data_IF_742326425684
#
_entry.id   IF_742326425684
#
_cell.length_a   1.000
_cell.length_b   1.000
_cell.length_c   1.000
_cell.angle_alpha   90.00
_cell.angle_beta   90.00
_cell.angle_gamma   90.00
#
_symmetry.space_group_name_H-M   'P 1'
#
loop_
_entity.id
_entity.type
_entity.pdbx_description
1 polymer ?
#
# COMPACT_ATOMS: atom_id res chain seq x y z
N UNK A 1 1.53 -26.21 2.49
CA UNK A 1 2.81 -25.78 2.45
C UNK A 1 3.53 -25.64 3.63
N UNK A 2 4.70 -26.06 3.32
CA UNK A 2 5.85 -25.93 4.64
C UNK A 2 6.15 -24.47 5.07
N UNK A 3 6.69 -24.12 5.82
CA UNK A 3 6.87 -22.90 6.58
C UNK A 3 8.51 -22.37 5.94
N UNK A 4 9.72 -23.62 6.04
CA UNK A 4 10.25 -23.51 5.73
C UNK A 4 10.64 -22.86 3.89
N UNK A 5 9.75 -23.32 2.82
CA UNK A 5 9.51 -22.97 1.75
C UNK A 5 8.58 -21.80 1.57
N UNK A 6 7.77 -21.69 2.51
CA UNK A 6 7.60 -20.61 2.40
C UNK A 6 8.58 -19.56 2.43
N UNK A 7 9.05 -19.20 3.48
CA UNK A 7 10.23 -18.22 3.90
C UNK A 7 11.19 -18.38 2.54
N UNK A 8 11.66 -19.38 2.17
CA UNK A 8 12.90 -19.37 0.94
C UNK A 8 12.17 -18.71 -0.39
N UNK A 9 10.97 -19.13 -0.58
CA UNK A 9 10.16 -18.11 -1.76
C UNK A 9 10.20 -16.73 -1.36
N UNK A 10 9.98 -16.30 0.22
CA UNK A 10 10.19 -15.20 0.47
C UNK A 10 11.29 -14.04 0.43
N UNK A 11 12.42 -15.01 1.01
CA UNK A 11 13.91 -14.31 0.74
C UNK A 11 14.08 -14.38 -0.72
N UNK A 12 13.71 -15.16 -1.62
CA UNK A 12 14.62 -15.14 -2.79
C UNK A 12 13.86 -14.21 -3.43
N UNK A 13 12.60 -13.59 -3.20
CA UNK A 13 11.71 -11.94 -3.63
C UNK A 13 12.31 -11.00 -3.48
N UNK A 14 12.71 -11.41 -2.05
CA UNK A 14 13.25 -10.36 -1.16
C UNK A 14 14.92 -9.70 -1.92
N UNK A 15 15.46 -10.49 -2.34
CA UNK A 15 16.66 -10.64 -2.98
C UNK A 15 16.82 -9.62 -4.80
N UNK A 16 15.86 -10.15 -4.99
CA UNK A 16 15.09 -10.07 -6.43
C UNK A 16 14.99 -8.62 -6.47
N UNK A 17 14.07 -7.94 -5.72
CA UNK A 17 13.57 -6.50 -5.44
C UNK A 17 14.86 -5.91 -4.66
N UNK A 18 15.35 -6.27 -4.11
CA UNK A 18 17.12 -5.96 -3.81
C UNK A 18 17.62 -5.02 -5.23
N UNK A 19 17.74 -6.29 -5.74
CA UNK A 19 18.79 -6.13 -7.03
C UNK A 19 18.06 -5.58 -8.29
N UNK A 20 16.77 -5.29 -7.87
CA UNK A 20 16.02 -4.30 -8.71
C UNK A 20 16.07 -2.38 -7.99
N UNK A 21 16.03 -2.69 -7.07
CA UNK A 21 16.20 -0.92 -6.38
C UNK A 21 17.38 -0.70 -6.33
N UNK A 22 18.44 -1.17 -6.78
CA UNK A 22 19.79 -0.58 -7.14
C UNK A 22 19.57 0.18 -7.75
N UNK A 23 18.99 0.41 -9.21
CA UNK A 23 18.78 1.36 -9.90
C UNK A 23 17.40 2.05 -9.74
N UNK A 24 16.97 2.30 -8.65
CA UNK A 24 15.82 3.01 -8.29
C UNK A 24 15.61 3.68 -7.21
N UNK A 25 15.33 4.71 -6.84
CA UNK A 25 15.27 5.54 -5.45
C UNK A 25 14.02 4.64 -4.94
N UNK A 26 12.80 5.16 -5.37
CA UNK A 26 11.74 4.90 -5.17
C UNK A 26 10.62 3.95 -5.98
N UNK A 27 10.01 2.95 -5.92
CA UNK A 27 8.71 1.86 -6.15
C UNK A 27 7.47 2.72 -5.99
N UNK A 28 6.79 3.26 -7.41
CA UNK A 28 5.57 4.51 -7.15
C UNK A 28 4.50 3.25 -7.40
N UNK A 29 3.90 3.01 -6.84
CA UNK A 29 2.17 2.37 -6.91
C UNK A 29 1.10 3.17 -6.78
N UNK A 30 -0.23 2.87 -6.97
CA UNK A 30 -1.24 2.87 -6.06
C UNK A 30 -1.42 2.06 -4.49
N UNK A 31 -1.76 2.78 -3.57
CA UNK A 31 -1.70 2.30 -2.48
C UNK A 31 -2.34 0.83 -2.36
N UNK A 32 -4.14 1.18 -3.00
CA UNK A 32 -5.72 -0.16 -2.98
C UNK A 32 -5.15 -0.67 -4.74
N UNK A 33 -5.83 -1.20 -5.35
CA UNK A 33 -6.45 -1.24 -6.53
C UNK A 33 -7.75 -0.52 -6.75
N UNK A 34 -8.42 0.03 -5.92
CA UNK A 34 -9.60 0.59 -6.19
C UNK A 34 -10.00 1.30 -5.08
N UNK A 35 -10.75 2.62 -5.35
CA UNK A 35 -11.35 3.75 -4.34
C UNK A 35 -11.73 3.19 -3.15
N UNK A 36 -11.53 3.64 -1.99
CA UNK A 36 -12.68 3.03 -0.67
C UNK A 36 -13.68 2.65 -0.80
N UNK A 37 -13.63 1.35 -0.07
CA UNK A 37 -15.01 0.54 -0.47
C UNK A 37 -16.36 0.61 0.35
N UNK A 38 -17.42 0.57 -0.01
CA UNK A 38 -18.68 0.27 0.98
C UNK A 38 -18.28 -0.40 2.06
N UNK A 39 -18.65 -0.30 3.35
CA UNK A 39 -18.87 -0.79 4.24
C UNK A 39 -19.49 -2.20 4.37
N UNK A 40 -18.78 -3.26 4.34
CA UNK A 40 -19.44 -5.12 4.43
C UNK A 40 -18.64 -5.47 2.65
N UNK A 41 -17.91 -4.86 1.89
CA UNK A 41 -17.64 -5.55 0.67
C UNK A 41 -16.29 -6.51 0.68
N UNK A 42 -15.43 -6.58 1.89
CA UNK A 42 -14.38 -7.03 2.70
C UNK A 42 -14.31 -7.57 3.85
N UNK A 43 -15.55 -7.07 4.71
CA UNK A 43 -15.66 -8.00 5.83
C UNK A 43 -15.25 -9.72 5.81
N UNK A 44 -14.57 -10.08 7.09
CA UNK A 44 -14.60 -11.02 7.20
C UNK A 44 -15.97 -11.53 8.23
N UNK A 45 -17.05 -11.93 7.84
CA UNK A 45 -17.57 -11.96 8.59
C UNK A 45 -18.42 -13.38 8.83
N UNK A 46 -19.27 -14.00 10.12
CA UNK A 46 -19.41 -15.18 10.48
C UNK A 46 -19.91 -16.05 9.18
N UNK A 47 -18.98 -17.13 8.49
CA UNK A 47 -19.75 -18.18 7.53
C UNK A 47 -18.94 -17.83 6.12
N UNK A 48 -17.98 -16.73 6.38
CA UNK A 48 -16.91 -16.81 5.22
C UNK A 48 -15.78 -17.37 5.54
N UNK A 49 -15.37 -18.21 4.54
CA UNK A 49 -13.81 -19.34 4.63
C UNK A 49 -12.95 -18.33 3.80
N UNK A 50 -11.52 -18.76 4.24
CA UNK A 50 -10.64 -17.95 3.98
C UNK A 50 -10.37 -17.93 2.65
N UNK A 51 -10.93 -19.06 2.14
CA UNK A 51 -10.68 -19.10 0.63
C UNK A 51 -11.66 -18.08 -0.15
N UNK A 52 -12.50 -17.78 0.57
CA UNK A 52 -13.35 -17.10 -0.41
C UNK A 52 -12.99 -15.63 -0.18
N UNK A 53 -12.54 -15.18 1.06
CA UNK A 53 -12.37 -14.07 1.79
C UNK A 53 -10.79 -13.25 1.05
N UNK A 54 -9.64 -14.54 1.30
CA UNK A 54 -8.68 -14.18 0.89
C UNK A 54 -8.46 -13.52 -0.58
N UNK A 55 -8.83 -14.25 -1.39
CA UNK A 55 -8.70 -13.46 -3.11
C UNK A 55 -9.55 -11.73 -2.81
N UNK A 56 -10.13 -12.04 -2.08
CA UNK A 56 -11.54 -10.59 -2.53
C UNK A 56 -10.40 -9.31 -2.06
N UNK A 57 -9.43 -9.40 -0.91
CA UNK A 57 -8.75 -8.99 0.12
C UNK A 57 -7.35 -8.79 -0.98
N UNK A 58 -6.87 -9.97 -1.35
CA UNK A 58 -5.86 -9.84 -2.36
C UNK A 58 -5.56 -8.69 -3.38
N UNK A 59 -6.98 -9.06 -4.29
CA UNK A 59 -7.46 -8.25 -4.95
C UNK A 59 -7.65 -6.79 -5.02
N UNK A 60 -7.97 -6.07 -3.57
CA UNK A 60 -8.60 -4.84 -3.50
C UNK A 60 -6.74 -4.35 -3.17
N UNK A 61 -5.79 -4.90 -2.17
CA UNK A 61 -4.67 -4.91 -1.86
C UNK A 61 -3.29 -5.25 -2.14
N UNK A 62 -3.38 -5.00 -3.74
CA UNK A 62 -2.33 -6.14 -4.54
C UNK A 62 -0.82 -5.38 -4.44
N UNK A 63 -0.92 -4.64 -4.32
CA UNK A 63 0.46 -4.06 -4.00
C UNK A 63 1.28 -3.82 -2.84
N UNK A 64 0.39 -3.39 -1.62
CA UNK A 64 0.87 -3.43 -0.34
C UNK A 64 1.86 -4.74 0.19
N UNK A 65 1.95 -6.04 -0.27
CA UNK A 65 2.13 -7.08 -0.14
C UNK A 65 3.13 -7.59 0.12
N UNK A 66 3.99 -6.95 -1.24
CA UNK A 66 5.21 -6.72 -1.62
C UNK A 66 6.07 -6.85 -0.62
N UNK A 67 5.85 -5.72 -0.28
CA UNK A 67 6.37 -4.72 1.20
C UNK A 67 6.67 -5.26 2.01
N UNK A 68 5.49 -6.23 2.42
CA UNK A 68 5.26 -6.68 3.64
C UNK A 68 5.98 -7.97 3.91
N UNK A 69 6.59 -8.81 3.03
CA UNK A 69 7.09 -10.12 2.28
C UNK A 69 8.72 -9.44 2.47
N UNK A 70 9.07 -8.75 1.96
CA UNK A 70 10.38 -8.47 1.29
C UNK A 70 10.69 -7.71 2.74
N UNK A 71 9.97 -6.76 3.48
CA UNK A 71 10.73 -6.04 4.41
C UNK A 71 10.88 -4.63 4.72
N UNK A 72 10.66 -3.68 2.97
CA UNK A 72 11.53 -2.77 2.46
C UNK A 72 10.32 -1.60 3.40
N UNK A 73 10.61 -0.41 3.20
CA UNK A 73 9.58 0.41 3.96
C UNK A 73 8.52 1.22 3.13
N UNK A 74 7.32 1.41 3.27
CA UNK A 74 6.49 2.21 2.26
C UNK A 74 5.58 3.00 3.36
N UNK A 75 5.61 4.04 2.30
CA UNK A 75 4.57 4.99 2.72
C UNK A 75 3.82 5.21 1.90
N UNK A 76 2.27 5.49 2.13
CA UNK A 76 1.22 6.23 1.15
C UNK A 76 0.83 7.50 1.64
N UNK A 77 0.77 8.27 0.73
CA UNK A 77 0.37 9.74 0.94
C UNK A 77 -1.18 9.91 -0.19
N UNK A 78 -1.79 10.94 0.41
CA UNK A 78 -3.51 11.05 -0.43
C UNK A 78 -3.24 11.90 -1.48
N UNK A 79 -2.13 11.90 -2.44
CA UNK A 79 -2.23 12.94 -3.55
C UNK A 79 -3.10 12.46 -4.62
N UNK A 80 -4.44 11.57 -4.33
CA UNK A 80 -5.10 11.51 -5.92
C UNK A 80 -6.75 11.96 -5.08
N UNK A 81 -7.50 11.95 -5.67
CA UNK A 81 -8.67 12.03 -5.51
C UNK A 81 -9.64 11.66 -6.88
N UNK A 82 -10.82 10.78 -6.62
CA UNK A 82 -11.71 10.40 -7.10
C UNK A 82 -12.99 11.21 -7.94
N UNK A 83 -13.64 11.18 -8.32
CA UNK A 83 -14.44 12.00 -9.09
C UNK A 83 -15.77 12.57 -8.10
N UNK A 84 -16.07 11.54 -7.62
CA UNK A 84 -16.70 11.56 -6.02
C UNK A 84 -15.92 12.28 -4.88
N UNK A 85 -14.28 12.68 -4.81
CA UNK A 85 -14.00 13.50 -4.37
C UNK A 85 -13.55 12.71 -2.84
N UNK A 86 -13.74 11.06 -3.30
CA UNK A 86 -13.27 10.50 -2.19
C UNK A 86 -11.11 10.27 -2.24
N UNK A 87 -10.46 10.25 -1.54
CA UNK A 87 -8.82 10.55 -0.97
C UNK A 87 -8.45 9.27 -2.36
N UNK A 88 -7.47 9.47 -2.66
CA UNK A 88 -6.73 8.40 -3.16
C UNK A 88 -5.25 8.19 -2.63
N UNK A 89 -5.06 7.38 -2.23
CA UNK A 89 -3.34 6.94 -1.70
C UNK A 89 -2.29 6.84 -2.85
N UNK A 90 -1.27 6.79 -3.16
CA UNK A 90 -0.57 6.84 -3.70
C UNK A 90 0.69 6.38 -2.81
N UNK A 91 1.26 5.08 -2.87
CA UNK A 91 2.14 3.99 -2.36
C UNK A 91 3.69 4.62 -2.63
N UNK A 92 4.97 4.87 -1.91
CA UNK A 92 6.24 4.68 -2.37
C UNK A 92 6.69 3.55 -1.52
N UNK A 93 7.52 2.94 -2.25
CA UNK A 93 8.32 2.00 -1.32
C UNK A 93 9.93 2.37 -1.60
N UNK A 94 10.96 2.49 -0.51
CA UNK A 94 12.02 2.87 -0.72
C UNK A 94 12.54 1.28 -0.43
N UNK A 95 14.07 1.65 -0.49
CA UNK A 95 15.28 0.81 -0.06
C UNK A 95 15.46 -0.28 1.10
N UNK A 96 15.42 -1.33 0.98
CA UNK A 96 15.59 -1.79 2.86
C UNK A 96 16.43 -0.47 3.61
N UNK A 97 16.22 -0.40 4.69
CA UNK A 97 16.51 0.06 6.04
C UNK A 97 16.50 1.98 5.17
N UNK A 98 15.83 2.41 4.42
CA UNK A 98 16.05 3.81 4.06
C UNK A 98 14.84 4.76 3.80
N UNK A 99 13.89 4.10 5.47
CA UNK A 99 13.41 5.33 5.77
C UNK A 99 13.12 6.42 5.88
N UNK A 100 14.47 7.27 5.72
CA UNK A 100 15.15 8.46 5.49
C UNK A 100 14.84 8.95 4.44
N UNK A 101 15.06 8.24 3.34
CA UNK A 101 14.49 8.98 1.52
C UNK A 101 12.98 9.15 1.61
N UNK A 102 12.05 7.96 2.11
CA UNK A 102 10.37 8.43 2.55
C UNK A 102 10.19 9.40 3.33
N UNK A 103 10.91 9.66 4.11
CA UNK A 103 10.36 11.09 5.28
C UNK A 103 11.14 11.85 4.22
N UNK A 104 12.00 12.27 3.36
CA UNK A 104 12.17 13.95 2.67
C UNK A 104 11.33 13.77 1.54
N UNK A 105 11.14 12.96 1.12
CA UNK A 105 10.18 12.97 -0.13
C UNK A 105 8.74 13.13 0.43
N UNK A 106 8.26 12.92 1.47
CA UNK A 106 7.06 12.97 2.07
C UNK A 106 7.15 14.56 2.33
N UNK A 107 8.13 14.82 3.01
CA UNK A 107 8.50 16.80 3.22
C UNK A 107 8.32 17.02 1.97
N UNK A 108 8.83 16.77 0.62
CA UNK A 108 8.56 17.48 -0.28
C UNK A 108 7.18 17.46 -0.73
N UNK A 109 6.33 16.38 -0.68
CA UNK A 109 5.43 16.34 -0.98
C UNK A 109 4.27 16.93 -0.38
N UNK A 110 4.62 17.40 1.26
CA UNK A 110 3.50 18.13 1.48
C UNK A 110 3.61 19.68 1.14
N UNK A 111 5.01 20.01 0.53
CA UNK A 111 4.69 21.20 0.02
C UNK A 111 4.35 21.95 -0.78
N UNK A 112 4.12 20.70 -2.09
CA UNK A 112 3.49 20.88 -3.28
C UNK A 112 2.19 20.17 -3.20
N UNK A 113 1.52 19.62 -3.47
CA UNK A 113 0.04 19.59 -3.17
C UNK A 113 -0.62 19.49 -1.79
N UNK A 114 -0.89 20.61 -0.93
CA UNK A 114 -0.97 20.36 0.37
C UNK A 114 -2.48 19.91 0.10
N UNK A 115 -2.78 18.72 1.25
CA UNK A 115 -3.28 17.50 1.03
C UNK A 115 -3.86 17.75 2.72
N UNK A 116 -3.52 18.68 3.46
CA UNK A 116 -3.49 18.88 4.98
C UNK A 116 -4.83 19.49 5.16
N UNK A 117 -5.42 20.50 4.26
CA UNK A 117 -6.94 21.26 3.85
C UNK A 117 -7.91 20.20 3.73
N UNK A 118 -7.76 19.33 2.72
CA UNK A 118 -8.93 18.28 2.57
C UNK A 118 -9.33 17.56 3.40
N UNK A 119 -10.63 18.04 4.33
CA UNK A 119 -11.38 17.18 5.02
C UNK A 119 -12.65 16.72 4.58
N UNK A 120 -13.46 15.80 4.95
CA UNK A 120 -14.69 15.58 4.66
C UNK A 120 -15.56 16.36 5.45
N UNK A 121 -16.94 16.78 4.22
CA UNK A 121 -17.69 17.94 5.17
C UNK A 121 -18.87 16.65 6.05
N UNK A 122 -18.29 16.67 7.00
CA UNK A 122 -19.16 15.95 7.93
C UNK A 122 -19.83 17.01 8.84
N UNK A 123 -21.24 16.94 7.45
CA UNK A 123 -22.38 17.76 7.97
C UNK A 123 -22.99 16.86 8.78
N UNK A 124 -23.33 17.21 10.26
CA UNK A 124 -23.91 16.54 11.46
C UNK A 124 -25.32 16.57 10.61
N UNK A 125 -25.50 15.43 10.15
CA UNK A 125 -27.11 14.68 10.75
C UNK A 125 -27.87 14.90 12.04
#
# INVERSE_FOLDING_TARGET
MDVARANSVMQTAAVAVARFMQQYDVILAPTLAEPPLELGRINLSPGISMAEWGPRVAAFSPFTQMANWTGQPSMSVPLGQSREGLPIGVMFTGRYGDEALLFRLAGQLEMAPPWAGRRPNLAAK
#
